data_IF_164359115601
#
_entry.id   IF_164359115601
#
_cell.length_a   1.000
_cell.length_b   1.000
_cell.length_c   1.000
_cell.angle_alpha   90.00
_cell.angle_beta   90.00
_cell.angle_gamma   90.00
#
_symmetry.space_group_name_H-M   'P 1'
#
loop_
_entity.id
_entity.type
_entity.pdbx_description
1 polymer ?
#
# COMPACT_ATOMS: atom_id res chain seq x y z
N UNK A 1 -1.81 -15.27 52.00
CA UNK A 1 -3.12 -14.89 51.93
C UNK A 1 -2.19 -13.88 50.89
N UNK A 2 -1.31 -12.99 51.32
CA UNK A 2 -0.58 -11.81 50.99
C UNK A 2 0.00 -12.34 49.40
N UNK A 3 0.95 -13.45 49.91
CA UNK A 3 1.61 -14.17 48.82
C UNK A 3 0.58 -14.25 47.49
N UNK A 4 -0.57 -15.20 47.40
CA UNK A 4 -1.43 -15.40 46.21
C UNK A 4 -1.97 -13.86 45.61
N UNK A 5 -2.21 -12.86 47.03
CA UNK A 5 -2.94 -11.73 46.42
C UNK A 5 -1.89 -10.67 45.22
N UNK A 6 -0.82 -10.48 45.22
CA UNK A 6 0.66 -10.09 45.21
C UNK A 6 0.52 -10.85 43.24
N UNK A 7 0.99 -12.22 43.22
CA UNK A 7 0.99 -13.38 42.50
C UNK A 7 -0.18 -13.08 41.31
N UNK A 8 -1.38 -12.61 41.65
CA UNK A 8 -2.36 -12.77 40.99
C UNK A 8 -2.63 -11.16 39.99
N UNK A 9 -2.00 -10.07 41.49
CA UNK A 9 -1.81 -8.82 40.66
C UNK A 9 -0.62 -8.73 39.75
N UNK A 10 0.10 -9.45 39.69
CA UNK A 10 1.36 -9.35 39.07
C UNK A 10 0.97 -10.16 37.57
N UNK A 11 0.04 -11.17 38.15
CA UNK A 11 -0.32 -11.88 36.46
C UNK A 11 -1.28 -11.04 35.71
N UNK A 12 -2.18 -10.15 36.28
CA UNK A 12 -3.04 -9.40 35.45
C UNK A 12 -2.41 -7.96 34.78
N UNK A 13 -0.91 -7.63 35.66
CA UNK A 13 -0.09 -6.99 34.72
C UNK A 13 0.77 -7.45 33.92
N UNK A 14 1.10 -8.44 33.70
CA UNK A 14 1.88 -9.12 33.10
C UNK A 14 1.40 -9.12 32.10
N UNK A 15 -0.21 -10.02 32.15
CA UNK A 15 -1.90 -9.67 30.67
C UNK A 15 -1.93 -8.17 30.14
N UNK A 16 -2.19 -7.46 30.87
CA UNK A 16 -2.34 -6.31 30.11
C UNK A 16 -0.99 -5.46 29.59
N UNK A 17 0.05 -6.19 30.05
CA UNK A 17 1.32 -5.52 28.99
C UNK A 17 0.97 -6.16 27.38
N UNK A 18 1.04 -7.37 27.77
CA UNK A 18 0.94 -8.30 26.53
C UNK A 18 -0.12 -7.83 25.71
N UNK A 19 -1.36 -7.76 26.09
CA UNK A 19 -2.92 -7.09 25.47
C UNK A 19 -2.18 -5.95 25.08
N UNK A 20 -2.04 -5.02 25.45
CA UNK A 20 -1.30 -3.54 24.56
C UNK A 20 -0.51 -3.98 23.84
N UNK A 21 0.71 -4.55 24.23
CA UNK A 21 1.61 -4.91 23.32
C UNK A 21 1.32 -5.18 22.07
N UNK A 22 0.30 -6.28 21.55
CA UNK A 22 -0.43 -6.67 20.67
C UNK A 22 -1.28 -5.70 20.22
N UNK A 23 -1.73 -4.97 20.55
CA UNK A 23 -3.03 -3.85 20.43
C UNK A 23 -2.11 -2.68 19.48
N UNK A 24 -0.70 -2.89 20.08
CA UNK A 24 0.20 -1.93 19.35
C UNK A 24 0.52 -2.48 18.24
N UNK A 25 1.11 -3.63 18.38
CA UNK A 25 1.31 -4.54 17.00
C UNK A 25 0.24 -4.43 16.02
N UNK A 26 -1.02 -4.65 16.22
CA UNK A 26 -1.87 -4.53 15.26
C UNK A 26 -2.34 -3.37 14.57
N UNK A 27 -2.11 -2.05 15.26
CA UNK A 27 -2.20 -0.79 14.96
C UNK A 27 -0.77 -0.39 14.01
N UNK A 28 0.20 -0.69 14.23
CA UNK A 28 1.33 -0.22 13.37
C UNK A 28 1.09 -0.87 12.14
N UNK A 29 0.41 -2.34 11.82
CA UNK A 29 0.42 -3.23 10.42
C UNK A 29 -0.84 -2.35 9.66
N UNK A 30 -1.79 -1.75 10.51
CA UNK A 30 -2.82 -0.96 9.56
C UNK A 30 -2.43 0.06 9.10
N UNK A 31 -1.44 0.79 9.61
CA UNK A 31 -0.85 2.20 8.82
C UNK A 31 0.35 1.82 7.78
N UNK A 32 -0.50 2.22 6.29
CA UNK A 32 0.60 2.07 5.17
C UNK A 32 2.22 2.65 5.24
N UNK A 33 2.98 2.41 5.30
CA UNK A 33 4.56 2.95 4.99
C UNK A 33 4.06 4.13 4.51
N UNK A 34 5.29 5.12 5.26
CA UNK A 34 5.16 6.63 4.66
C UNK A 34 7.07 6.81 4.54
N UNK A 35 7.05 7.36 2.83
CA UNK A 35 8.52 7.80 2.67
C UNK A 35 8.69 9.33 2.64
N UNK A 36 9.18 9.29 4.03
CA UNK A 36 9.17 11.09 4.39
C UNK A 36 10.19 12.15 3.29
N UNK A 37 11.29 11.32 2.28
CA UNK A 37 11.48 12.21 1.63
C UNK A 37 11.07 12.59 -0.14
N UNK A 38 10.08 11.65 0.07
CA UNK A 38 8.59 11.41 -1.05
C UNK A 38 7.38 11.59 -0.63
N UNK A 39 7.11 12.60 -0.07
CA UNK A 39 5.27 12.63 0.39
C UNK A 39 4.58 12.45 -0.47
N UNK A 40 4.92 12.24 -1.84
CA UNK A 40 3.56 11.99 -2.89
C UNK A 40 4.03 10.13 -3.47
N UNK A 41 4.84 9.98 -2.80
CA UNK A 41 4.77 8.66 -3.07
C UNK A 41 4.04 7.63 -2.17
N UNK A 42 3.42 6.80 -2.65
CA UNK A 42 2.52 5.83 -2.33
C UNK A 42 2.89 4.51 -1.99
N UNK A 43 2.48 3.80 -0.89
CA UNK A 43 2.30 2.89 -0.65
C UNK A 43 1.62 1.50 -1.36
N UNK A 44 2.61 0.43 -2.46
CA UNK A 44 1.82 -0.65 -2.50
C UNK A 44 2.50 -1.89 -2.26
N UNK A 45 1.80 -2.52 -1.76
CA UNK A 45 2.12 -3.84 -1.17
C UNK A 45 1.38 -4.31 -0.18
N UNK A 46 1.55 -5.77 0.43
CA UNK A 46 1.00 -6.65 1.46
C UNK A 46 1.99 -6.62 2.62
N UNK A 47 1.21 -7.64 3.39
CA UNK A 47 2.05 -7.88 4.50
C UNK A 47 3.63 -8.67 4.50
N UNK A 48 3.89 -9.29 3.18
CA UNK A 48 5.26 -9.98 3.01
C UNK A 48 6.31 -8.60 2.42
N UNK A 49 5.52 -7.20 2.10
CA UNK A 49 6.47 -6.20 1.78
C UNK A 49 5.69 -5.59 0.40
N UNK A 50 6.60 -4.36 -0.51
CA UNK A 50 6.06 -3.36 -1.33
C UNK A 50 7.28 -2.38 -1.92
N UNK A 51 5.98 -1.61 -2.22
CA UNK A 51 6.80 -0.31 -3.06
C UNK A 51 6.35 0.54 -2.95
N UNK A 52 7.16 1.71 -2.83
CA UNK A 52 6.60 3.24 -2.83
C UNK A 52 6.59 3.24 -4.78
N UNK A 53 5.18 4.07 -4.81
CA UNK A 53 5.41 4.28 -6.52
C UNK A 53 5.25 5.62 -6.59
N UNK A 54 5.67 6.49 -7.17
CA UNK A 54 5.12 8.05 -7.27
C UNK A 54 5.20 8.08 -9.07
N UNK A 55 4.21 8.98 -9.03
CA UNK A 55 4.08 9.94 -10.37
C UNK A 55 4.95 10.94 -10.54
N UNK A 56 5.94 10.84 -11.27
CA UNK A 56 6.66 12.04 -10.97
C UNK A 56 6.52 12.89 -11.99
N UNK A 57 6.42 12.88 -13.24
CA UNK A 57 5.51 13.44 -13.92
C UNK A 57 4.77 12.89 -15.07
N UNK A 58 4.03 13.91 -14.84
CA UNK A 58 2.18 13.67 -15.71
C UNK A 58 1.97 14.34 -16.98
N UNK A 59 2.16 13.82 -18.17
CA UNK A 59 2.40 14.16 -19.51
C UNK A 59 1.22 13.49 -20.34
N UNK A 60 -0.52 13.55 -19.71
CA UNK A 60 -1.38 12.40 -20.22
C UNK A 60 -1.31 12.53 -21.91
N UNK A 61 -1.14 11.30 -22.09
CA UNK A 61 -1.51 9.88 -22.00
C UNK A 61 -0.16 9.19 -21.13
N UNK A 62 1.35 10.25 -21.44
CA UNK A 62 2.46 9.40 -21.01
C UNK A 62 2.67 9.93 -19.48
N UNK A 63 2.89 9.08 -18.68
CA UNK A 63 3.36 9.67 -16.87
C UNK A 63 4.65 8.92 -17.20
N UNK A 64 5.48 9.56 -16.41
CA UNK A 64 6.94 9.19 -15.68
C UNK A 64 6.64 8.64 -14.30
N UNK A 65 6.85 7.25 -14.09
CA UNK A 65 6.92 6.56 -12.50
C UNK A 65 8.01 6.48 -12.18
N UNK A 66 8.35 6.77 -10.73
CA UNK A 66 9.32 6.07 -10.35
C UNK A 66 9.02 5.26 -9.01
N UNK A 67 9.75 3.93 -8.86
CA UNK A 67 9.20 2.80 -7.72
C UNK A 67 10.59 2.88 -6.83
N UNK A 68 10.34 2.81 -6.04
CA UNK A 68 10.79 3.21 -5.00
C UNK A 68 11.37 1.78 -3.69
N UNK A 69 12.19 1.74 -3.46
CA UNK A 69 12.32 0.75 -2.18
C UNK A 69 11.91 1.14 -0.51
N UNK A 70 11.92 0.61 0.21
CA UNK A 70 11.40 0.96 1.58
C UNK A 70 12.26 2.00 1.90
N UNK A 71 13.45 1.73 1.86
CA UNK A 71 14.41 2.76 1.99
C UNK A 71 14.57 3.93 1.09
N UNK A 72 13.89 4.47 0.32
CA UNK A 72 13.84 5.32 -0.59
C UNK A 72 14.09 5.64 -2.15
N UNK A 73 15.33 4.39 -2.03
CA UNK A 73 16.20 4.48 -3.15
C UNK A 73 15.38 3.79 -4.32
N UNK A 74 15.51 4.56 -5.68
CA UNK A 74 15.33 3.71 -6.81
C UNK A 74 15.35 2.53 -7.16
N UNK A 75 14.11 1.75 -6.89
CA UNK A 75 14.11 0.37 -7.87
C UNK A 75 14.13 0.59 -8.99
N UNK A 76 13.26 0.82 -9.39
CA UNK A 76 12.92 1.32 -11.23
C UNK A 76 12.49 2.29 -11.51
N UNK A 77 12.75 3.09 -13.07
CA UNK A 77 11.85 4.03 -13.45
C UNK A 77 11.53 4.28 -14.68
N UNK A 78 10.84 4.97 -15.05
CA UNK A 78 10.08 4.68 -16.44
C UNK A 78 8.89 5.40 -17.07
N UNK A 79 8.68 5.94 -18.02
CA UNK A 79 7.58 6.16 -19.15
C UNK A 79 6.87 5.29 -19.18
N UNK A 80 5.38 5.52 -19.15
CA UNK A 80 4.27 4.21 -19.18
C UNK A 80 3.45 5.23 -19.99
N UNK A 81 2.39 4.70 -20.96
CA UNK A 81 1.03 4.88 -21.51
C UNK A 81 0.31 4.49 -21.10
N UNK A 82 -0.49 5.82 -20.18
CA UNK A 82 -1.80 5.14 -19.82
C UNK A 82 -3.14 6.10 -20.35
N UNK A 83 -3.82 5.52 -21.11
CA UNK A 83 -5.35 5.86 -21.86
C UNK A 83 -6.00 4.81 -21.01
N UNK A 84 -6.85 5.78 -20.37
CA UNK A 84 -8.06 5.43 -19.63
C UNK A 84 -9.35 5.80 -20.70
N UNK A 85 -10.22 4.86 -20.78
CA UNK A 85 -11.82 4.87 -21.72
C UNK A 85 -12.27 6.22 -20.98
N UNK A 86 -12.47 6.31 -19.76
CA UNK A 86 -13.24 7.31 -18.58
C UNK A 86 -12.61 8.47 -19.24
N UNK A 87 -11.20 8.76 -19.58
CA UNK A 87 -10.69 10.32 -19.64
C UNK A 87 -10.21 10.87 -18.37
N UNK A 88 -9.85 9.94 -17.21
CA UNK A 88 -9.41 10.10 -15.87
C UNK A 88 -7.76 9.52 -16.17
N UNK A 89 -7.13 10.82 -15.82
CA UNK A 89 -5.31 10.59 -15.72
C UNK A 89 -4.93 9.54 -15.08
N UNK A 90 -3.78 8.94 -15.11
CA UNK A 90 -3.27 7.79 -14.44
C UNK A 90 -3.25 8.51 -13.26
N UNK A 91 -3.17 7.87 -12.26
CA UNK A 91 -3.05 7.89 -10.39
C UNK A 91 -1.99 6.68 -9.63
N UNK A 92 -1.35 7.09 -8.94
CA UNK A 92 -0.59 6.56 -7.94
C UNK A 92 -1.72 5.55 -7.08
N UNK A 93 -3.01 5.81 -6.80
CA UNK A 93 -4.21 4.79 -5.80
C UNK A 93 -4.60 4.06 -6.82
N UNK A 94 -4.61 4.37 -8.61
CA UNK A 94 -4.69 3.09 -9.10
C UNK A 94 -3.70 2.03 -9.53
N UNK A 95 -2.96 1.99 -8.56
CA UNK A 95 -1.63 1.16 -8.67
C UNK A 95 -2.21 0.33 -8.26
N UNK A 96 -1.95 -1.42 -8.43
CA UNK A 96 -2.87 -1.87 -7.41
C UNK A 96 -1.49 -3.52 -6.75
N UNK A 97 0.11 -3.33 -7.60
CA UNK A 97 1.21 -3.74 -7.31
C UNK A 97 1.95 -3.20 -8.22
N UNK A 98 3.23 -3.68 -7.90
CA UNK A 98 4.67 -3.85 -8.94
C UNK A 98 5.18 -5.56 -9.00
N UNK A 99 5.62 -6.04 -10.29
CA UNK A 99 5.93 -7.27 -9.85
C UNK A 99 7.30 -7.03 -10.99
N UNK A 100 8.06 -5.77 -10.46
CA UNK A 100 9.61 -5.87 -10.84
C UNK A 100 9.90 -5.57 -11.96
N UNK A 101 9.08 -5.88 -13.16
CA UNK A 101 9.50 -4.90 -14.61
C UNK A 101 7.83 -4.25 -14.75
N UNK A 102 6.79 -4.94 -14.19
CA UNK A 102 5.30 -4.43 -14.85
C UNK A 102 4.90 -3.75 -13.80
N UNK A 103 3.72 -2.40 -14.09
CA UNK A 103 3.00 -2.29 -12.53
C UNK A 103 1.66 -2.69 -12.98
N UNK A 104 1.01 -3.37 -12.13
CA UNK A 104 -0.38 -3.84 -12.24
C UNK A 104 -1.42 -2.08 -12.03
N UNK A 105 -2.47 -2.07 -12.79
CA UNK A 105 -3.50 -0.94 -12.93
C UNK A 105 -4.63 -1.69 -12.33
N UNK A 106 -5.11 -1.10 -11.11
CA UNK A 106 -7.17 -1.14 -11.55
C UNK A 106 -7.65 -0.96 -12.24
N UNK A 107 -8.13 -1.20 -13.06
CA UNK A 107 -9.02 -0.81 -14.42
C UNK A 107 -10.55 -0.41 -14.31
N UNK A 108 -11.17 0.17 -14.15
CA UNK A 108 -12.77 0.20 -14.34
C UNK A 108 -12.84 -0.08 -15.34
N UNK A 109 -14.25 -1.10 -15.64
CA UNK A 109 -14.88 -2.05 -16.65
C UNK A 109 -16.24 -1.34 -16.93
N UNK A 110 -16.85 -0.62 -17.73
CA UNK A 110 -18.35 0.28 -17.54
C UNK A 110 -19.01 -1.04 -17.32
N UNK A 111 -20.27 -1.24 -16.46
CA UNK A 111 -21.43 -2.30 -16.70
C UNK A 111 -22.03 -2.11 -17.41
N UNK A 112 -21.99 -2.70 -18.75
CA UNK A 112 -23.10 -3.41 -19.47
C UNK A 112 -24.13 -3.80 -19.65
N UNK A 113 -25.65 -3.20 -19.29
CA UNK A 113 -26.57 -4.18 -19.07
C UNK A 113 -26.27 -5.50 -20.30
N UNK A 114 -26.34 -5.09 -21.68
CA UNK A 114 -26.10 -6.02 -22.75
C UNK A 114 -24.33 -7.21 -22.30
N UNK A 115 -25.04 -8.59 -22.60
CA UNK A 115 -23.67 -9.43 -22.81
C UNK A 115 -22.71 -9.18 -23.92
N UNK A 116 -21.51 -8.66 -23.63
CA UNK A 116 -20.63 -8.80 -25.01
C UNK A 116 -20.73 -10.00 -25.51
N UNK A 117 -21.26 -9.09 -27.00
CA UNK A 117 -21.09 -10.58 -28.00
C UNK A 117 -19.76 -10.77 -28.36
N UNK A 118 -18.65 -12.12 -27.97
CA UNK A 118 -17.66 -12.31 -28.39
C UNK A 118 -17.63 -12.20 -30.26
N UNK A 119 -16.74 -11.54 -30.40
CA UNK A 119 -16.00 -11.69 -31.95
C UNK A 119 -14.92 -12.84 -32.18
#
# INVERSE_FOLDING_TARGET
MLRLLNAFLCSVGVLTILVLSALLFTWQRDTPPKLFAHPNALWVGAEDGGVFVEIAKAEAPDYYVEIRHENGDIWAEGWIRYDSKDGFPLSAAAITGFGGEALYLQTSVAMTPEKAEGR
#
